data_IF_562293334957
#
_entry.id   IF_562293334957
#
_cell.length_a   1.000
_cell.length_b   1.000
_cell.length_c   1.000
_cell.angle_alpha   90.00
_cell.angle_beta   90.00
_cell.angle_gamma   90.00
#
_symmetry.space_group_name_H-M   'P 1'
#
loop_
_entity.id
_entity.type
_entity.pdbx_description
1 polymer ?
#
# COMPACT_ATOMS: atom_id res chain seq x y z
N UNK A 1 -14.21 5.23 0.31
CA UNK A 1 -14.41 4.29 1.58
C UNK A 1 -14.34 5.52 2.42
N UNK A 2 -15.38 5.79 3.23
CA UNK A 2 -15.08 7.16 4.49
C UNK A 2 -14.49 5.83 5.90
N UNK A 3 -13.30 6.36 5.59
CA UNK A 3 -12.73 6.26 6.65
C UNK A 3 -12.46 7.50 8.02
N UNK A 4 -12.70 7.30 9.44
CA UNK A 4 -12.35 7.40 10.42
C UNK A 4 -12.49 9.52 10.23
N UNK A 5 -12.68 10.96 11.01
CA UNK A 5 -12.37 11.72 10.62
C UNK A 5 -11.23 12.22 10.69
N UNK A 6 -10.16 11.69 10.82
CA UNK A 6 -8.66 11.88 10.88
C UNK A 6 -7.85 11.61 9.60
N UNK A 7 -8.35 10.37 8.69
CA UNK A 7 -8.31 9.91 7.22
C UNK A 7 -8.48 10.64 6.43
N UNK A 8 -7.69 10.62 5.28
CA UNK A 8 -8.87 11.21 4.11
C UNK A 8 -8.26 9.90 2.71
N UNK A 9 -8.39 9.17 2.05
CA UNK A 9 -7.54 8.52 0.65
C UNK A 9 -8.50 8.97 -0.35
N UNK A 10 -7.81 8.79 -1.19
CA UNK A 10 -8.20 9.30 -2.98
C UNK A 10 -6.87 8.15 -3.28
N UNK A 11 -8.04 7.21 -3.75
CA UNK A 11 -6.86 5.78 -4.64
C UNK A 11 -6.34 6.19 -5.77
N UNK A 12 -6.24 7.54 -6.67
CA UNK A 12 -5.50 7.72 -7.62
C UNK A 12 -5.73 6.79 -8.61
N UNK A 13 -4.65 6.42 -9.30
CA UNK A 13 -4.72 5.07 -10.29
C UNK A 13 -4.44 3.50 -9.82
N UNK A 14 -4.72 3.66 -8.31
CA UNK A 14 -4.97 2.51 -7.50
C UNK A 14 -6.04 1.91 -7.41
N UNK A 15 -6.92 1.79 -7.94
CA UNK A 15 -8.46 1.90 -8.20
C UNK A 15 -8.68 0.23 -8.18
N UNK A 16 -7.74 -0.69 -8.73
CA UNK A 16 -7.71 -2.05 -8.85
C UNK A 16 -8.04 -2.81 -7.48
N UNK A 17 -8.47 -4.26 -7.46
CA UNK A 17 -9.05 -4.58 -6.10
C UNK A 17 -8.07 -6.47 -6.56
N UNK A 18 -6.77 -6.16 -6.24
CA UNK A 18 -5.97 -7.88 -5.89
C UNK A 18 -6.83 -8.77 -5.23
N UNK A 19 -7.48 -9.94 -6.20
CA UNK A 19 -7.65 -10.76 -5.79
C UNK A 19 -6.83 -12.09 -5.14
N UNK A 20 -5.57 -12.10 -5.49
CA UNK A 20 -4.18 -13.37 -5.48
C UNK A 20 -3.45 -12.61 -4.19
N UNK A 21 -4.06 -13.04 -3.19
CA UNK A 21 -3.75 -12.68 -1.31
C UNK A 21 -3.00 -13.56 -0.55
N UNK A 22 -2.69 -13.46 0.68
CA UNK A 22 -2.00 -14.56 1.26
C UNK A 22 -3.08 -14.82 1.89
N UNK A 23 -3.42 -16.30 1.68
CA UNK A 23 -4.55 -17.32 2.58
C UNK A 23 -4.25 -17.66 3.55
N UNK A 24 -5.19 -17.65 4.82
CA UNK A 24 -4.47 -18.23 6.22
C UNK A 24 -6.25 -19.08 6.36
N UNK A 25 -6.11 -20.04 7.77
CA UNK A 25 -7.21 -20.21 8.12
C UNK A 25 -7.87 -19.33 9.33
N UNK A 26 -9.23 -19.14 9.46
CA UNK A 26 -9.38 -17.81 10.20
C UNK A 26 -10.50 -18.83 10.88
N UNK A 27 -11.04 -18.46 12.52
CA UNK A 27 -12.37 -19.29 13.06
C UNK A 27 -12.68 -20.42 12.91
N UNK A 28 -11.77 -21.68 12.72
CA UNK A 28 -11.61 -22.70 12.33
C UNK A 28 -12.57 -23.23 10.99
N UNK A 29 -12.22 -22.00 9.99
CA UNK A 29 -12.65 -22.34 8.75
C UNK A 29 -11.67 -23.34 7.87
N UNK A 30 -12.40 -23.81 7.58
CA UNK A 30 -11.56 -25.56 6.49
C UNK A 30 -10.78 -25.10 5.10
N UNK A 31 -10.99 -23.43 4.66
CA UNK A 31 -10.59 -22.85 3.73
C UNK A 31 -9.96 -21.80 3.43
N UNK A 32 -8.69 -21.26 2.89
CA UNK A 32 -8.28 -19.99 2.92
C UNK A 32 -9.10 -18.73 3.11
N UNK A 33 -8.96 -18.23 3.97
CA UNK A 33 -9.53 -16.60 3.88
C UNK A 33 -8.27 -15.69 3.77
N UNK A 34 -8.83 -14.57 2.60
CA UNK A 34 -7.60 -14.01 2.41
C UNK A 34 -7.68 -13.01 2.88
N UNK A 35 -6.05 -12.74 3.75
CA UNK A 35 -5.93 -11.62 4.50
C UNK A 35 -6.17 -10.01 3.46
N UNK A 36 -6.45 -9.31 4.28
CA UNK A 36 -6.54 -7.66 3.22
C UNK A 36 -7.12 -7.78 1.74
N UNK A 37 -8.61 -8.22 2.16
CA UNK A 37 -9.36 -8.19 0.71
C UNK A 37 -9.83 -6.76 0.29
N UNK A 38 -9.71 -5.74 1.10
CA UNK A 38 -10.19 -4.48 0.80
C UNK A 38 -9.24 -3.66 0.41
N UNK A 39 -7.87 -4.54 -0.71
CA UNK A 39 -7.00 -3.38 -0.92
C UNK A 39 -7.11 -2.62 -1.73
N UNK A 40 -5.69 -1.75 -1.94
CA UNK A 40 -5.85 -1.00 -3.29
C UNK A 40 -4.51 -1.19 -4.23
N UNK A 41 -5.08 -2.05 -5.91
CA UNK A 41 -3.84 -2.28 -6.58
C UNK A 41 -3.82 -1.15 -7.69
N UNK A 42 -2.63 -0.68 -7.85
CA UNK A 42 -2.30 -0.40 -9.30
C UNK A 42 -2.48 -1.68 -10.44
N UNK A 43 -3.04 -1.45 -11.52
CA UNK A 43 -2.47 -2.27 -12.51
C UNK A 43 -1.92 -2.39 -13.64
N UNK A 44 -0.92 -1.33 -13.50
CA UNK A 44 -0.17 -1.21 -14.58
C UNK A 44 -0.43 -0.73 -15.62
N UNK A 45 -2.30 -0.29 -16.29
CA UNK A 45 -2.58 -0.09 -17.45
C UNK A 45 -3.39 1.45 -17.40
N UNK A 46 -2.43 2.11 -16.35
CA UNK A 46 -3.55 3.70 -16.50
C UNK A 46 -2.39 4.34 -17.60
N UNK A 47 -2.98 5.17 -18.59
CA UNK A 47 -2.66 5.86 -19.47
C UNK A 47 -1.93 7.01 -18.94
N UNK A 48 -2.36 7.98 -17.97
CA UNK A 48 -1.60 9.29 -17.01
C UNK A 48 -2.18 8.25 -15.42
N UNK A 49 -0.63 8.29 -14.64
CA UNK A 49 -0.70 7.80 -13.46
C UNK A 49 -1.11 8.83 -12.57
N UNK A 50 -1.78 8.80 -11.70
CA UNK A 50 -2.86 9.47 -10.56
C UNK A 50 -1.54 8.63 -9.21
N UNK A 51 -1.47 9.43 -8.53
CA UNK A 51 -0.93 9.18 -7.28
C UNK A 51 -2.12 8.43 -6.25
N UNK A 52 -1.78 7.67 -5.46
CA UNK A 52 -2.73 6.96 -3.62
C UNK A 52 -2.03 8.16 -3.26
N UNK A 53 -3.43 8.63 -2.99
CA UNK A 53 -2.60 9.59 -1.65
C UNK A 53 -3.73 9.52 -0.03
N UNK A 54 -2.46 9.50 0.74
CA UNK A 54 -3.02 9.21 1.96
C UNK A 54 -3.32 10.27 2.94
N UNK A 55 -3.93 11.30 3.33
CA UNK A 55 -4.17 12.48 4.01
C UNK A 55 -4.36 12.34 5.77
N UNK A 56 -3.58 11.82 6.97
CA UNK A 56 -4.01 11.42 7.92
C UNK A 56 -3.24 12.59 9.13
N UNK A 57 -3.87 12.34 10.33
CA UNK A 57 -3.11 12.97 11.42
C UNK A 57 -2.98 11.45 12.55
N UNK A 58 -1.57 11.65 12.58
CA UNK A 58 -0.62 10.55 13.53
C UNK A 58 0.66 10.69 13.79
N UNK A 59 1.25 10.31 14.59
CA UNK A 59 2.52 10.64 14.46
C UNK A 59 3.44 9.19 14.43
N UNK A 60 3.27 8.57 14.04
CA UNK A 60 3.91 7.21 13.27
C UNK A 60 3.04 6.35 12.31
N UNK A 61 3.49 6.09 11.15
CA UNK A 61 2.61 5.03 9.94
C UNK A 61 3.35 3.99 9.71
N UNK A 62 2.77 3.38 9.63
CA UNK A 62 3.42 1.78 8.47
C UNK A 62 2.67 1.53 6.90
N UNK A 63 3.26 1.57 6.04
CA UNK A 63 2.99 0.85 5.24
C UNK A 63 2.97 -0.53 5.22
N UNK A 64 1.23 -1.22 4.53
CA UNK A 64 1.50 -2.86 4.42
C UNK A 64 1.64 -2.73 2.82
N UNK A 65 2.01 -3.40 2.24
CA UNK A 65 1.76 -3.78 0.81
C UNK A 65 2.20 -5.21 0.44
N UNK A 66 1.95 -5.54 -0.59
CA UNK A 66 2.07 -7.54 -1.11
C UNK A 66 3.24 -7.34 -1.40
N UNK A 67 4.04 -8.12 -1.20
CA UNK A 67 5.02 -9.08 -1.65
C UNK A 67 4.63 -10.11 -2.58
N UNK A 68 5.50 -10.09 -3.67
CA UNK A 68 4.85 -10.94 -5.14
C UNK A 68 5.74 -10.87 -5.62
N UNK A 69 6.22 -12.30 -6.25
CA UNK A 69 7.89 -13.14 -6.88
C UNK A 69 7.24 -12.83 -8.41
N UNK A 70 5.70 -12.72 -9.36
CA UNK A 70 5.48 -12.44 -10.17
C UNK A 70 6.42 -11.23 -11.27
N UNK A 71 6.66 -11.79 -12.21
CA UNK A 71 7.68 -10.93 -13.24
C UNK A 71 7.03 -9.13 -13.17
N UNK A 72 5.31 -9.33 -13.68
CA UNK A 72 4.46 -8.16 -13.71
C UNK A 72 4.14 -7.43 -12.27
N UNK A 73 5.17 -7.95 -11.39
CA UNK A 73 4.81 -7.02 -10.21
C UNK A 73 5.97 -6.19 -9.74
N UNK A 74 5.45 -4.45 -9.52
CA UNK A 74 6.84 -3.42 -10.13
C UNK A 74 6.66 -2.84 -8.32
N UNK A 75 8.12 -2.02 -8.76
CA UNK A 75 8.05 -1.42 -7.21
C UNK A 75 7.76 0.29 -7.19
N UNK A 76 7.05 0.84 -6.01
CA UNK A 76 6.69 2.02 -5.76
C UNK A 76 6.89 2.91 -5.08
N UNK A 77 7.36 4.25 -5.11
CA UNK A 77 7.91 5.11 -4.29
C UNK A 77 7.09 5.82 -3.81
N UNK A 78 7.33 6.37 -2.33
CA UNK A 78 6.51 6.64 -1.24
C UNK A 78 7.21 7.69 -0.71
N UNK A 79 6.34 8.99 -1.01
CA UNK A 79 6.92 10.04 -0.93
C UNK A 79 5.84 10.32 1.08
N UNK A 80 6.30 11.38 2.01
CA UNK A 80 6.04 11.63 3.19
C UNK A 80 5.93 13.44 2.85
N UNK A 81 4.96 14.34 2.62
CA UNK A 81 5.02 15.39 2.81
C UNK A 81 5.74 15.81 1.35
N UNK A 82 5.68 15.44 0.35
CA UNK A 82 6.46 16.20 -0.98
C UNK A 82 7.94 15.30 -0.81
N UNK A 83 8.18 14.68 0.41
CA UNK A 83 9.96 14.56 0.46
C UNK A 83 10.01 12.54 0.01
N UNK A 84 10.85 11.89 -0.80
CA UNK A 84 10.85 11.09 -0.75
C UNK A 84 11.24 10.32 0.10
N UNK A 85 10.66 9.15 0.67
CA UNK A 85 10.59 8.47 1.90
C UNK A 85 11.21 7.05 1.79
N UNK A 86 11.02 6.26 0.71
CA UNK A 86 11.70 4.70 0.73
C UNK A 86 10.94 4.46 -1.09
N UNK A 87 11.89 3.48 -1.43
CA UNK A 87 10.68 2.31 -2.48
C UNK A 87 10.27 1.09 -2.02
N UNK A 88 9.10 0.90 -1.97
CA UNK A 88 8.62 -0.15 -1.99
C UNK A 88 8.73 -1.47 -2.64
N UNK A 89 9.64 -2.24 -2.42
CA UNK A 89 9.55 -3.45 -3.23
C UNK A 89 9.57 -4.86 -2.92
N UNK A 90 7.93 -5.15 -4.08
CA UNK A 90 7.58 -6.70 -3.19
C UNK A 90 8.83 -7.40 -3.62
N UNK A 91 9.52 -7.52 -4.44
CA UNK A 91 10.46 -8.76 -4.70
C UNK A 91 11.20 -9.08 -3.85
N UNK A 92 11.63 -8.38 -2.27
CA UNK A 92 12.61 -8.72 -1.35
C UNK A 92 12.36 -10.36 -1.11
N UNK A 93 11.00 -10.43 -0.44
CA UNK A 93 10.56 -11.79 -0.05
C UNK A 93 10.01 -12.96 -0.94
N UNK A 94 10.02 -12.18 -2.44
CA UNK A 94 9.94 -13.07 -3.39
C UNK A 94 8.43 -14.52 -3.69
N UNK A 95 7.77 -14.40 -2.60
CA UNK A 95 6.32 -15.34 -2.24
C UNK A 95 5.09 -14.08 -2.28
N UNK A 96 4.01 -14.25 -2.23
CA UNK A 96 2.60 -14.13 -2.02
C UNK A 96 2.87 -13.77 -0.25
N UNK A 97 3.15 -12.41 0.25
CA UNK A 97 3.30 -11.82 1.50
C UNK A 97 2.66 -10.70 1.99
N UNK A 98 2.40 -10.77 3.36
CA UNK A 98 2.02 -9.39 4.09
C UNK A 98 3.17 -8.48 4.18
N UNK A 99 3.49 -7.85 3.63
CA UNK A 99 4.76 -6.74 4.08
C UNK A 99 4.59 -5.27 5.20
N UNK A 100 5.13 -5.07 5.97
CA UNK A 100 4.66 -3.66 6.91
C UNK A 100 6.09 -2.93 7.06
N UNK A 101 6.23 -2.06 6.18
CA UNK A 101 7.14 -1.08 6.55
C UNK A 101 6.99 0.55 7.36
N UNK A 102 7.96 0.78 7.54
CA UNK A 102 7.74 2.49 8.96
C UNK A 102 7.78 2.91 7.98
N UNK A 103 7.05 4.46 7.31
CA UNK A 103 7.11 5.10 6.82
C UNK A 103 8.08 6.74 7.94
N UNK A 104 7.33 6.69 9.02
CA UNK A 104 7.86 7.49 9.84
C UNK A 104 7.63 6.96 11.69
N UNK A 105 8.20 7.68 12.04
CA UNK A 105 7.69 7.51 13.51
C UNK A 105 8.07 8.76 14.92
N UNK A 106 7.65 9.57 15.00
CA UNK A 106 7.22 10.76 15.40
C UNK A 106 7.24 11.11 17.05
N UNK A 107 7.80 12.21 17.50
CA UNK A 107 7.32 12.18 19.09
C UNK A 107 5.88 12.90 18.89
N UNK A 108 5.11 13.78 18.09
CA UNK A 108 4.59 14.59 18.40
C UNK A 108 2.98 14.14 17.12
N UNK A 109 2.02 13.89 17.46
CA UNK A 109 1.28 13.94 16.09
C UNK A 109 0.53 15.20 15.09
N UNK A 110 1.02 14.94 14.11
CA UNK A 110 0.18 16.04 13.19
C UNK A 110 0.10 15.53 11.54
N UNK A 111 -0.74 16.89 10.81
CA UNK A 111 -1.14 16.22 9.64
C UNK A 111 -0.01 15.66 9.08
N UNK A 112 -0.10 14.71 7.88
CA UNK A 112 0.90 14.28 6.68
C UNK A 112 0.14 14.15 5.47
N UNK A 113 0.43 14.21 4.55
CA UNK A 113 0.15 13.68 2.89
C UNK A 113 1.38 12.52 2.94
N UNK A 114 0.54 11.71 2.46
CA UNK A 114 1.48 10.67 1.64
C UNK A 114 0.94 10.10 0.43
N UNK A 115 2.02 10.43 -0.19
CA UNK A 115 1.83 9.73 -1.95
C UNK A 115 2.67 8.42 -2.60
N UNK A 116 1.89 7.64 -3.16
CA UNK A 116 2.42 6.70 -3.79
C UNK A 116 2.34 6.49 -4.81
N UNK A 117 3.46 6.25 -5.90
CA UNK A 117 3.74 6.38 -7.47
C UNK A 117 4.41 5.04 -7.93
N UNK A 118 4.16 4.39 -8.87
CA UNK A 118 5.31 3.24 -9.35
C UNK A 118 6.71 4.14 -9.67
N UNK A 119 7.60 3.24 -9.24
CA UNK A 119 8.69 3.87 -9.11
C UNK A 119 9.09 4.17 -10.86
N UNK A 120 9.63 4.91 -11.61
CA UNK A 120 10.59 5.32 -12.26
C UNK A 120 10.67 3.66 -13.24
N UNK A 121 9.95 3.89 -14.39
CA UNK A 121 10.30 2.70 -15.09
C UNK A 121 9.38 1.42 -14.57
N UNK A 122 8.34 1.71 -13.84
CA UNK A 122 7.78 0.02 -13.17
C UNK A 122 6.38 0.82 -13.40
N UNK A 123 6.13 1.88 -14.41
CA UNK A 123 4.65 2.69 -14.68
C UNK A 123 3.70 1.24 -15.04
N UNK A 124 4.16 0.16 -15.70
CA UNK A 124 3.32 -0.74 -16.67
C UNK A 124 3.19 -1.93 -15.44
N UNK A 125 3.90 -1.89 -14.39
CA UNK A 125 3.43 -2.79 -13.44
C UNK A 125 2.91 -2.71 -12.17
N UNK A 126 1.94 -4.28 -11.53
CA UNK A 126 1.45 -4.20 -10.59
C UNK A 126 2.07 -3.93 -9.69
N UNK A 127 0.90 -2.80 -8.52
CA UNK A 127 1.21 -2.64 -7.09
C UNK A 127 0.47 -2.94 -6.54
N UNK A 128 0.53 -3.27 -4.64
CA UNK A 128 -0.76 -3.50 -4.33
C UNK A 128 -0.55 -2.89 -3.18
N UNK A 129 -1.29 -2.35 -2.45
CA UNK A 129 -1.32 -1.45 -0.53
C UNK A 129 -2.04 -2.04 -0.31
N UNK A 130 -2.09 -3.07 0.98
CA UNK A 130 -3.39 -3.93 1.38
C UNK A 130 -3.78 -3.11 2.92
N UNK A 131 -2.76 -1.92 3.22
CA UNK A 131 -3.54 -0.88 4.57
C UNK A 131 -2.30 -0.36 4.61
N UNK A 132 -3.04 0.11 5.92
CA UNK A 132 -2.02 1.16 6.56
C UNK A 132 -2.26 1.00 8.38
N UNK A 133 -1.04 1.09 8.95
CA UNK A 133 -1.10 1.03 10.57
C UNK A 133 -0.65 2.28 11.13
N UNK A 134 -1.20 2.55 12.00
CA UNK A 134 -0.84 4.53 12.63
C UNK A 134 -0.99 4.36 13.90
N UNK A 135 -0.02 5.39 14.58
CA UNK A 135 -0.06 5.99 16.21
C UNK A 135 -0.42 6.94 15.82
N UNK A 136 -1.83 7.70 16.57
CA UNK A 136 -1.83 9.15 17.31
C UNK A 136 -0.61 9.29 18.06
#
# INVERSE_FOLDING_TARGET
>A
KELCQKARISEGSFCGTDQKLQEVEIDMDIYGTPQFPYNWQYTGQAEETEAFTLKILCRALLLIFKDEGETDTGKADVFVDGHYKMTADPRINGWIHCNAVILFSETESREHIVEILPAPGEEKKKFTILGFGYVL
#
